data_IF_405388974097
#
_entry.id   IF_405388974097
#
_cell.length_a   1.000
_cell.length_b   1.000
_cell.length_c   1.000
_cell.angle_alpha   90.00
_cell.angle_beta   90.00
_cell.angle_gamma   90.00
#
_symmetry.space_group_name_H-M   'P 1'
#
loop_
_entity.id
_entity.type
_entity.pdbx_description
1 polymer ?
#
# COMPACT_ATOMS: atom_id res chain seq x y z
N UNK A 1 7.18 -10.99 16.28
CA UNK A 1 8.00 -10.14 16.36
C UNK A 1 6.72 -9.36 16.44
N UNK A 2 7.43 -8.42 17.41
CA UNK A 2 6.49 -7.09 17.96
C UNK A 2 7.15 -5.92 17.40
N UNK A 3 6.59 -5.47 16.08
CA UNK A 3 7.54 -4.04 15.76
C UNK A 3 6.45 -3.23 16.88
N UNK A 4 7.30 -2.66 17.41
CA UNK A 4 7.49 -1.22 18.14
C UNK A 4 7.04 -0.08 16.98
N UNK A 5 6.30 0.07 16.35
CA UNK A 5 5.85 1.16 16.21
C UNK A 5 5.98 2.56 16.75
N UNK A 6 6.97 2.82 16.24
CA UNK A 6 7.01 4.57 16.56
C UNK A 6 6.23 5.66 15.76
N UNK A 7 5.22 6.02 17.24
CA UNK A 7 4.90 7.18 16.68
C UNK A 7 5.12 8.24 17.05
N UNK A 8 5.93 8.92 15.99
CA UNK A 8 6.32 10.21 15.81
C UNK A 8 5.63 11.05 14.88
N UNK A 9 4.36 11.62 15.34
CA UNK A 9 3.86 12.51 14.74
C UNK A 9 4.65 13.66 15.09
N UNK A 10 5.01 14.49 13.93
CA UNK A 10 5.21 15.82 13.63
C UNK A 10 4.14 16.41 12.94
N UNK A 11 2.82 17.05 14.04
CA UNK A 11 2.04 17.94 13.74
C UNK A 11 2.64 19.18 13.88
N UNK A 12 3.22 19.67 12.29
CA UNK A 12 3.44 21.07 11.92
C UNK A 12 2.43 21.78 11.97
N UNK A 13 1.90 22.18 12.99
CA UNK A 13 1.30 23.62 13.23
C UNK A 13 1.93 24.38 12.37
N UNK A 14 2.03 24.75 11.17
CA UNK A 14 2.17 25.96 10.87
C UNK A 14 2.03 27.48 11.23
N UNK A 15 2.47 27.75 11.97
CA UNK A 15 2.02 29.24 12.89
C UNK A 15 2.18 30.49 12.08
N UNK A 16 1.96 30.48 10.84
CA UNK A 16 2.67 31.92 10.55
C UNK A 16 1.19 32.93 10.97
N UNK A 17 1.76 34.06 11.03
CA UNK A 17 0.95 35.21 11.93
C UNK A 17 -0.42 35.99 11.49
N UNK A 18 -0.56 35.31 10.45
CA UNK A 18 -2.04 35.75 9.87
C UNK A 18 -3.35 34.44 10.06
N UNK A 19 -4.07 34.13 10.88
CA UNK A 19 -4.92 33.78 11.19
C UNK A 19 -5.17 32.58 10.16
N UNK A 20 -4.30 31.60 10.23
CA UNK A 20 -3.73 30.33 9.65
C UNK A 20 -4.88 29.34 9.93
N UNK A 21 -6.10 29.41 9.44
CA UNK A 21 -6.58 27.67 9.29
C UNK A 21 -5.90 26.38 9.86
N UNK A 22 -5.90 25.65 10.88
CA UNK A 22 -5.63 24.65 11.20
C UNK A 22 -5.90 23.83 9.78
N UNK A 23 -4.19 22.85 9.62
CA UNK A 23 -3.97 22.18 8.56
C UNK A 23 -3.17 20.86 9.05
N UNK A 24 -3.75 19.65 8.46
CA UNK A 24 -3.24 18.55 8.64
C UNK A 24 -2.17 18.48 7.75
N UNK A 25 -1.07 18.47 7.53
CA UNK A 25 -0.13 18.19 6.22
C UNK A 25 -0.02 16.53 6.09
N UNK A 26 -0.27 16.09 5.30
CA UNK A 26 -0.22 14.57 5.53
C UNK A 26 0.43 13.50 3.94
N UNK A 27 1.22 12.77 3.73
CA UNK A 27 1.80 11.99 2.43
C UNK A 27 0.49 11.65 1.45
N UNK A 28 0.39 11.96 -0.05
CA UNK A 28 -0.39 11.56 -0.76
C UNK A 28 -1.16 10.38 -0.48
N UNK A 29 0.24 9.19 -0.50
CA UNK A 29 0.38 7.88 -0.98
C UNK A 29 -0.53 7.40 0.53
N UNK A 30 -0.47 7.61 1.42
CA UNK A 30 -1.04 7.49 3.07
C UNK A 30 -2.61 7.53 3.03
N UNK A 31 -2.52 9.21 2.97
CA UNK A 31 -4.29 9.55 2.60
C UNK A 31 -5.04 8.88 1.55
N UNK A 32 -4.50 8.28 0.62
CA UNK A 32 -5.05 7.71 -0.41
C UNK A 32 -5.65 5.65 0.08
N UNK A 33 -4.09 5.37 0.36
CA UNK A 33 -4.52 3.81 1.21
C UNK A 33 -5.84 4.00 2.31
N UNK A 34 -5.05 4.76 3.58
CA UNK A 34 -6.26 5.20 4.40
C UNK A 34 -7.56 5.06 4.22
N UNK A 35 -7.96 6.19 2.82
CA UNK A 35 -9.22 5.88 2.55
C UNK A 35 -9.72 4.65 1.84
N UNK A 36 -9.18 4.38 1.62
CA UNK A 36 -9.36 3.11 0.56
C UNK A 36 -9.35 1.80 1.89
N UNK A 37 -8.63 1.85 3.01
CA UNK A 37 -9.33 1.04 3.84
C UNK A 37 -10.31 1.18 4.48
N UNK A 38 -10.65 2.89 4.65
CA UNK A 38 -12.02 3.33 5.47
C UNK A 38 -13.24 2.76 4.84
N UNK A 39 -13.19 2.45 3.52
CA UNK A 39 -14.12 2.06 2.89
C UNK A 39 -14.11 0.30 2.47
N UNK A 40 -13.09 -0.46 3.38
CA UNK A 40 -13.46 -1.93 2.95
C UNK A 40 -14.48 -2.47 3.70
N UNK A 41 -14.50 -3.91 2.91
CA UNK A 41 -15.53 -4.95 3.81
C UNK A 41 -15.34 -5.14 5.09
N UNK A 42 -14.19 -5.00 5.38
CA UNK A 42 -13.94 -5.51 6.47
C UNK A 42 -14.27 -4.33 7.60
N UNK A 43 -13.51 -3.13 7.63
CA UNK A 43 -14.30 -2.11 8.49
C UNK A 43 -15.76 -1.67 8.09
N UNK A 44 -16.49 -1.94 6.90
CA UNK A 44 -17.80 -1.98 7.00
C UNK A 44 -18.87 -2.56 7.83
N UNK A 45 -18.27 -3.72 7.93
CA UNK A 45 -18.52 -4.69 9.16
C UNK A 45 -18.15 -4.81 10.33
N UNK A 46 -17.19 -4.64 10.54
CA UNK A 46 -17.55 -3.66 11.87
C UNK A 46 -17.81 -2.73 12.37
N UNK A 47 -18.19 -1.88 11.53
CA UNK A 47 -19.06 -0.92 11.35
C UNK A 47 -20.85 -0.72 12.13
N UNK A 48 -21.13 -1.62 10.98
CA UNK A 48 -22.11 -2.62 10.98
C UNK A 48 -22.53 -3.41 12.63
N UNK A 49 -21.43 -3.86 13.15
CA UNK A 49 -21.22 -4.58 14.31
C UNK A 49 -21.57 -3.51 15.37
N UNK A 50 -20.86 -2.46 15.01
CA UNK A 50 -20.89 -1.36 15.86
C UNK A 50 -22.22 -0.56 16.51
N UNK A 51 -22.82 -0.63 15.11
CA UNK A 51 -24.19 0.31 15.24
C UNK A 51 -25.32 -0.27 15.51
N UNK A 52 -25.13 -1.77 15.43
CA UNK A 52 -25.61 -3.18 16.01
C UNK A 52 -25.42 -3.56 17.12
N UNK A 53 -24.82 -2.89 17.78
CA UNK A 53 -24.94 -3.55 19.17
C UNK A 53 -25.56 -3.03 19.71
N UNK A 54 -26.02 -4.83 20.54
CA UNK A 54 -26.99 -4.71 21.57
C UNK A 54 -26.05 -4.89 23.17
N UNK A 55 -27.07 -5.30 23.78
CA UNK A 55 -26.44 -5.53 25.45
C UNK A 55 -25.65 -6.46 26.12
N UNK A 56 -25.95 -7.62 25.17
CA UNK A 56 -24.98 -8.81 25.05
C UNK A 56 -23.72 -8.63 24.33
N UNK A 57 -23.14 -7.88 23.44
CA UNK A 57 -22.27 -7.75 22.75
C UNK A 57 -20.99 -7.36 23.53
N UNK A 58 -19.90 -7.08 23.24
CA UNK A 58 -18.53 -6.70 23.27
C UNK A 58 -18.48 -5.13 23.78
N UNK A 59 -18.04 -4.56 25.31
CA UNK A 59 -18.05 -3.53 25.33
C UNK A 59 -17.86 -2.28 23.90
N UNK A 60 -18.14 -1.38 24.06
CA UNK A 60 -18.21 -0.30 23.09
C UNK A 60 -16.59 -0.17 22.88
N UNK A 61 -15.88 -0.07 23.92
CA UNK A 61 -14.67 0.74 24.16
C UNK A 61 -13.45 -0.92 23.18
N UNK A 62 -14.01 -1.92 23.41
CA UNK A 62 -12.86 -2.74 22.64
C UNK A 62 -13.78 -3.27 21.44
N UNK A 63 -14.76 -2.89 21.03
CA UNK A 63 -15.38 -2.01 19.44
C UNK A 63 -14.38 -1.34 18.67
N UNK A 64 -14.39 -0.12 19.07
CA UNK A 64 -13.79 0.91 18.76
C UNK A 64 -11.91 0.62 18.71
N UNK A 65 -11.67 0.14 19.63
CA UNK A 65 -10.28 -0.18 20.12
C UNK A 65 -10.02 -1.74 18.53
N UNK A 66 -11.02 -2.39 18.61
CA UNK A 66 -10.50 -3.48 17.62
C UNK A 66 -10.70 -3.10 16.13
N UNK A 67 -11.81 -1.99 15.72
CA UNK A 67 -12.03 -1.23 14.38
C UNK A 67 -10.73 -0.19 14.22
N UNK A 68 -10.04 0.62 15.38
CA UNK A 68 -8.84 1.10 14.98
C UNK A 68 -7.39 0.17 14.58
N UNK A 69 -7.28 -1.03 15.28
CA UNK A 69 -6.62 -1.87 14.79
C UNK A 69 -6.54 -2.15 13.73
N UNK A 70 -7.66 -2.70 13.12
CA UNK A 70 -8.14 -3.56 12.08
C UNK A 70 -7.97 -2.38 10.64
N UNK A 71 -8.13 -1.48 11.06
CA UNK A 71 -8.15 0.27 9.86
C UNK A 71 -6.29 0.28 9.65
N UNK A 72 -5.69 0.04 10.33
CA UNK A 72 -4.36 0.14 10.79
C UNK A 72 -3.48 -0.69 9.52
N UNK A 73 -4.03 -2.15 10.07
CA UNK A 73 -3.75 -3.46 9.82
C UNK A 73 -3.99 -3.73 8.19
N UNK A 74 -5.49 -3.08 7.86
CA UNK A 74 -5.70 -3.08 6.01
C UNK A 74 -4.94 -2.06 5.32
N UNK A 75 -4.63 -0.88 6.02
CA UNK A 75 -3.74 0.50 5.22
C UNK A 75 -2.79 -0.22 5.22
N UNK A 76 -2.18 -1.24 6.36
CA UNK A 76 -0.49 -1.63 5.79
C UNK A 76 -0.58 -2.78 4.98
N UNK A 77 -1.71 -3.42 5.02
CA UNK A 77 -1.60 -4.59 3.78
C UNK A 77 -1.59 -4.07 2.56
N UNK A 78 -2.85 -2.90 2.06
CA UNK A 78 -2.67 -2.12 1.08
C UNK A 78 -1.07 -1.65 0.57
N UNK A 79 -0.63 -1.39 1.19
CA UNK A 79 0.52 -0.20 1.18
C UNK A 79 1.07 -1.32 0.75
N UNK A 80 1.77 -2.88 1.04
CA UNK A 80 2.34 -3.77 0.90
C UNK A 80 1.70 -4.63 -0.56
N UNK A 81 0.33 -4.31 -1.02
CA UNK A 81 0.21 -4.68 -1.98
C UNK A 81 0.50 -3.96 -3.27
N UNK A 82 0.56 -2.05 -3.04
CA UNK A 82 0.50 -1.48 -3.97
C UNK A 82 2.27 -1.43 -4.08
N UNK A 83 2.82 -1.68 -3.60
CA UNK A 83 4.50 -1.83 -3.50
C UNK A 83 4.88 -2.98 -4.01
N UNK A 84 4.43 -3.65 -3.72
CA UNK A 84 4.47 -5.07 -4.43
C UNK A 84 4.14 -5.04 -6.17
N UNK A 85 2.86 -4.33 -6.65
CA UNK A 85 2.29 -4.26 -7.85
C UNK A 85 3.38 -3.16 -8.41
N UNK A 86 3.55 -2.90 -7.66
CA UNK A 86 4.63 -1.25 -7.94
C UNK A 86 6.11 -2.22 -8.79
N UNK A 87 6.98 -2.54 -7.83
CA UNK A 87 7.87 -3.77 -8.32
C UNK A 87 8.24 -4.64 -9.15
N UNK A 88 6.41 -5.29 -9.34
CA UNK A 88 6.05 -5.65 -10.93
C UNK A 88 6.21 -5.28 -11.67
N UNK A 89 5.63 -3.99 -11.71
CA UNK A 89 5.32 -3.23 -12.75
C UNK A 89 6.68 -2.70 -13.44
N UNK A 90 7.61 -2.48 -12.14
CA UNK A 90 9.07 -2.19 -12.88
C UNK A 90 9.89 -3.06 -13.48
N UNK A 91 9.79 -4.29 -12.90
CA UNK A 91 10.45 -5.70 -13.73
C UNK A 91 9.60 -5.94 -14.90
N UNK A 92 8.56 -5.70 -14.72
CA UNK A 92 7.83 -5.61 -16.44
C UNK A 92 8.29 -4.85 -17.48
N UNK A 93 8.72 -3.93 -17.13
CA UNK A 93 8.97 -2.64 -18.16
C UNK A 93 10.83 -3.02 -18.28
N UNK A 94 11.51 -3.25 -17.61
CA UNK A 94 12.84 -4.07 -17.39
C UNK A 94 12.68 -4.91 -18.74
N UNK A 95 11.65 -6.05 -18.03
CA UNK A 95 11.86 -6.97 -19.66
C UNK A 95 11.27 -6.67 -20.67
N UNK A 96 11.28 -5.50 -20.82
CA UNK A 96 10.62 -5.61 -22.38
C UNK A 96 12.06 -4.81 -22.95
N UNK A 97 13.26 -4.58 -22.19
CA UNK A 97 14.85 -4.64 -22.88
C UNK A 97 15.45 -5.87 -22.46
N UNK A 98 16.17 -6.01 -23.97
CA UNK A 98 17.60 -7.29 -23.24
C UNK A 98 18.27 -6.83 -22.18
N UNK A 99 19.29 -7.71 -21.66
CA UNK A 99 20.05 -7.42 -20.54
C UNK A 99 21.10 -6.83 -21.11
N UNK A 100 21.41 -6.54 -22.22
CA UNK A 100 22.86 -4.95 -23.03
C UNK A 100 21.76 -3.69 -22.41
N UNK A 101 20.72 -3.75 -22.83
CA UNK A 101 19.95 -2.39 -23.27
C UNK A 101 19.65 -1.97 -21.50
N UNK A 102 19.53 -3.10 -20.94
CA UNK A 102 18.93 -2.81 -19.42
C UNK A 102 20.39 -2.39 -18.64
N UNK A 103 22.04 -2.72 -18.80
CA UNK A 103 22.89 -2.10 -18.61
C UNK A 103 22.77 -1.20 -18.52
N UNK A 104 22.82 -0.75 -19.91
CA UNK A 104 23.26 0.80 -20.87
C UNK A 104 22.58 1.62 -20.15
N UNK A 105 20.96 1.79 -19.65
CA UNK A 105 19.91 2.55 -19.08
C UNK A 105 20.42 2.59 -17.60
N UNK A 106 21.12 1.47 -17.18
CA UNK A 106 21.54 1.43 -15.54
C UNK A 106 23.06 2.74 -15.94
N UNK A 107 22.98 2.34 -16.48
CA UNK A 107 24.88 3.07 -16.56
C UNK A 107 24.73 4.23 -16.79
N UNK A 108 23.90 4.79 -17.70
CA UNK A 108 23.25 6.37 -18.42
C UNK A 108 22.93 7.18 -17.37
N UNK A 109 21.37 6.58 -16.66
CA UNK A 109 20.15 7.07 -15.79
C UNK A 109 20.20 6.56 -14.92
N UNK A 110 20.81 5.57 -14.26
CA UNK A 110 20.99 5.40 -13.14
C UNK A 110 19.76 3.56 -12.88
N UNK A 111 19.67 3.10 -11.29
CA UNK A 111 18.74 1.87 -11.11
C UNK A 111 17.21 2.50 -11.52
N UNK A 112 17.19 3.60 -11.17
CA UNK A 112 15.28 3.94 -11.08
C UNK A 112 14.69 4.00 -12.74
N UNK A 113 14.27 2.99 -12.87
CA UNK A 113 13.37 3.13 -14.26
C UNK A 113 12.85 4.21 -14.56
N UNK A 114 12.11 4.94 -13.71
CA UNK A 114 11.36 6.23 -13.78
C UNK A 114 12.27 7.09 -14.48
N UNK A 115 13.78 7.48 -14.35
CA UNK A 115 14.37 8.16 -14.68
C UNK A 115 15.38 8.16 -16.14
N UNK A 116 14.52 7.07 -16.89
CA UNK A 116 15.10 6.45 -18.27
C UNK A 116 13.97 7.19 -19.18
N UNK A 117 14.33 8.53 -19.42
CA UNK A 117 13.86 9.81 -20.64
C UNK A 117 13.86 9.06 -21.84
N UNK A 118 15.09 8.46 -22.18
CA UNK A 118 14.70 7.63 -23.78
C UNK A 118 14.11 6.14 -24.04
N UNK A 119 13.53 5.54 -22.44
CA UNK A 119 12.70 4.58 -22.92
C UNK A 119 11.46 4.78 -23.52
N UNK A 120 10.81 4.20 -24.84
CA UNK A 120 10.06 4.51 -25.26
C UNK A 120 9.24 3.21 -25.19
N UNK A 121 9.98 2.01 -24.72
CA UNK A 121 9.18 0.57 -25.19
C UNK A 121 10.25 -0.37 -25.10
N UNK A 122 9.33 -1.46 -26.19
CA UNK A 122 10.55 -2.66 -25.79
C UNK A 122 11.92 -2.15 -27.16
N UNK A 123 12.95 -2.87 -26.54
CA UNK A 123 14.00 -2.67 -27.73
C UNK A 123 13.95 -3.44 -28.94
N UNK A 124 14.70 -3.02 -30.10
CA UNK A 124 14.28 -3.49 -31.09
C UNK A 124 15.09 -4.98 -31.01
N UNK A 125 16.39 -5.23 -30.02
CA UNK A 125 16.92 -6.18 -29.67
C UNK A 125 16.06 -7.55 -29.59
N UNK A 126 15.11 -6.86 -28.62
CA UNK A 126 14.12 -8.06 -28.00
C UNK A 126 12.88 -8.24 -28.92
N UNK A 127 12.63 -7.62 -29.85
CA UNK A 127 11.66 -7.77 -31.18
C UNK A 127 12.32 -9.13 -31.76
N UNK A 128 13.61 -8.81 -32.10
CA UNK A 128 14.35 -9.44 -33.32
C UNK A 128 14.79 -11.08 -32.62
N UNK A 129 14.95 -10.99 -30.91
CA UNK A 129 15.23 -12.36 -30.17
C UNK A 129 14.07 -13.18 -30.36
N UNK A 130 13.02 -12.60 -30.10
CA UNK A 130 11.34 -13.50 -29.98
C UNK A 130 10.92 -14.13 -31.29
N UNK A 131 11.42 -13.62 -32.25
CA UNK A 131 11.01 -14.68 -33.53
C UNK A 131 11.58 -16.50 -33.37
N UNK A 132 12.98 -16.20 -32.36
CA UNK A 132 13.64 -17.23 -32.75
C UNK A 132 13.35 -18.28 -31.21
N UNK A 133 12.85 -17.75 -30.29
CA UNK A 133 12.57 -18.62 -29.18
C UNK A 133 11.09 -18.73 -28.49
N UNK A 134 9.66 -19.64 -29.47
CA UNK A 134 8.86 -19.51 -28.98
C UNK A 134 8.64 -19.86 -27.76
N UNK A 135 9.69 -20.75 -26.81
CA UNK A 135 9.16 -21.24 -25.76
C UNK A 135 9.03 -20.61 -24.30
N UNK A 136 9.61 -19.45 -24.67
CA UNK A 136 10.25 -18.23 -24.00
C UNK A 136 8.86 -17.42 -23.80
N UNK A 137 7.63 -17.42 -24.79
CA UNK A 137 6.52 -17.06 -24.90
C UNK A 137 5.50 -17.44 -23.80
N UNK A 138 5.83 -18.44 -23.58
CA UNK A 138 4.90 -19.81 -22.60
C UNK A 138 5.07 -19.63 -21.36
N UNK A 139 6.32 -18.92 -21.00
CA UNK A 139 6.73 -18.38 -19.42
C UNK A 139 6.19 -17.65 -18.84
N UNK A 140 6.45 -16.00 -20.17
CA UNK A 140 5.55 -15.13 -19.99
C UNK A 140 4.13 -14.80 -19.65
N UNK A 141 3.35 -15.63 -20.64
CA UNK A 141 2.01 -15.91 -20.71
C UNK A 141 1.32 -16.82 -19.60
N UNK A 142 2.08 -17.89 -18.98
CA UNK A 142 1.63 -18.16 -17.43
C UNK A 142 2.07 -17.08 -16.15
N UNK A 143 3.47 -16.44 -16.29
CA UNK A 143 3.50 -15.12 -15.36
C UNK A 143 2.36 -14.52 -15.17
N UNK A 144 1.70 -14.06 -16.64
CA UNK A 144 0.61 -13.18 -16.44
C UNK A 144 -0.79 -13.53 -16.25
N UNK A 145 -1.16 -14.63 -16.53
CA UNK A 145 -2.35 -15.35 -16.38
C UNK A 145 -2.38 -15.49 -14.47
N UNK A 146 -1.16 -15.81 -13.64
CA UNK A 146 -1.56 -16.25 -12.38
C UNK A 146 -1.13 -14.20 -12.20
N UNK A 147 -1.04 -13.40 -12.70
CA UNK A 147 -0.47 -11.99 -12.04
C UNK A 147 -1.91 -11.30 -12.30
N UNK A 148 -2.76 -11.28 -13.21
CA UNK A 148 -4.15 -10.48 -13.87
C UNK A 148 -5.51 -11.56 -13.44
N UNK A 149 -5.74 -11.13 -12.00
CA UNK A 149 -6.97 -10.64 -12.09
C UNK A 149 -7.54 -9.78 -13.29
N UNK A 150 -7.23 -10.51 -14.34
CA UNK A 150 -7.84 -9.78 -15.83
C UNK A 150 -7.94 -8.37 -15.58
N UNK A 151 -6.72 -7.56 -16.38
CA UNK A 151 -7.21 -6.10 -17.06
C UNK A 151 -5.19 -5.76 -17.73
N UNK A 152 -4.56 -6.67 -17.56
CA UNK A 152 -3.28 -5.86 -18.71
C UNK A 152 -3.42 -7.17 -19.61
N UNK A 153 -4.17 -6.27 -20.22
CA UNK A 153 -3.61 -7.74 -21.73
C UNK A 153 -2.64 -7.13 -22.55
N UNK A 154 -1.78 -8.16 -23.06
CA UNK A 154 -0.94 -8.28 -23.77
C UNK A 154 0.41 -7.35 -23.33
N UNK A 155 1.40 -7.88 -22.38
CA UNK A 155 2.97 -7.41 -22.81
C UNK A 155 3.24 -6.83 -23.00
N UNK A 156 2.95 -6.38 -24.53
CA UNK A 156 3.68 -5.92 -25.41
C UNK A 156 2.70 -4.18 -25.78
N UNK A 157 1.44 -4.01 -25.30
CA UNK A 157 0.39 -2.94 -24.92
C UNK A 157 1.11 -1.94 -23.64
N UNK A 158 2.10 -2.79 -22.99
CA UNK A 158 2.96 -1.71 -21.93
C UNK A 158 3.30 -0.62 -22.43
N UNK A 159 2.78 0.87 -22.36
CA UNK A 159 3.57 1.62 -23.05
C UNK A 159 4.43 2.38 -21.55
N UNK A 160 5.84 2.37 -21.47
CA UNK A 160 6.01 3.11 -20.61
C UNK A 160 5.89 4.56 -20.01
N UNK A 161 5.60 5.30 -21.22
CA UNK A 161 5.60 6.55 -21.01
C UNK A 161 3.82 6.73 -20.48
N UNK A 162 3.53 5.35 -20.15
CA UNK A 162 2.07 5.73 -19.78
C UNK A 162 1.76 6.53 -18.42
N UNK A 163 3.13 6.59 -17.76
CA UNK A 163 2.96 7.45 -16.47
C UNK A 163 4.37 8.17 -16.01
N UNK A 164 4.29 9.19 -15.71
CA UNK A 164 4.90 10.52 -15.89
C UNK A 164 5.66 9.95 -14.38
N UNK A 165 5.35 9.38 -13.17
CA UNK A 165 6.25 9.36 -12.41
C UNK A 165 5.69 7.72 -11.50
N UNK A 166 6.06 7.10 -10.18
CA UNK A 166 5.65 6.51 -9.29
C UNK A 166 4.10 6.68 -8.86
N UNK A 167 3.98 7.65 -8.44
CA UNK A 167 2.69 8.43 -7.83
C UNK A 167 1.71 8.54 -8.95
N UNK A 168 2.05 8.84 -10.21
CA UNK A 168 0.94 8.89 -11.02
C UNK A 168 0.41 7.31 -11.24
N UNK A 169 1.33 6.36 -11.29
CA UNK A 169 1.21 4.71 -11.42
C UNK A 169 0.39 4.66 -10.28
N UNK A 170 0.71 5.04 -8.95
CA UNK A 170 -0.02 4.58 -7.42
C UNK A 170 -1.54 5.05 -7.92
N UNK A 171 -2.38 6.71 -8.19
CA UNK A 171 -3.06 6.61 -8.31
C UNK A 171 -3.94 5.82 -9.10
N UNK A 172 -3.52 5.69 -10.56
CA UNK A 172 -4.22 4.51 -11.28
C UNK A 172 -4.48 3.44 -10.61
N UNK A 173 -3.17 2.72 -9.84
CA UNK A 173 -3.71 1.54 -9.43
C UNK A 173 -4.76 1.48 -8.09
N UNK A 174 -4.48 2.19 -7.07
CA UNK A 174 -5.82 2.54 -6.31
C UNK A 174 -6.93 2.86 -6.72
N UNK A 175 -7.27 4.18 -8.21
CA UNK A 175 -8.76 3.79 -8.45
C UNK A 175 -9.15 2.80 -9.45
N UNK A 176 -8.15 1.80 -9.89
CA UNK A 176 -8.75 0.78 -10.09
C UNK A 176 -9.21 -0.11 -9.32
N UNK A 177 -8.45 -0.07 -7.90
CA UNK A 177 -9.32 -0.92 -6.95
C UNK A 177 -10.44 -0.08 -6.43
N UNK A 178 -10.59 1.41 -6.28
CA UNK A 178 -11.49 1.79 -5.82
C UNK A 178 -12.57 1.66 -6.46
N UNK A 179 -12.56 1.66 -8.14
CA UNK A 179 -13.95 1.41 -8.80
C UNK A 179 -14.29 -0.06 -8.48
N UNK A 180 -13.85 -0.55 -8.02
CA UNK A 180 -14.59 -2.14 -7.85
C UNK A 180 -15.10 -1.97 -6.50
N UNK A 181 -14.86 -1.36 -5.34
CA UNK A 181 -15.87 -0.57 -4.50
C UNK A 181 -17.31 -0.08 -4.58
N UNK A 182 -16.43 0.93 -6.04
CA UNK A 182 -18.05 1.93 -6.67
C UNK A 182 -18.88 0.56 -7.44
N UNK A 183 -18.25 -0.45 -8.34
CA UNK A 183 -19.34 -0.46 -9.47
C UNK A 183 -20.37 -1.58 -8.54
N UNK A 184 -20.99 -1.37 -7.67
CA UNK A 184 -21.83 -2.08 -7.05
C UNK A 184 -22.88 -0.95 -6.97
N UNK A 185 -22.99 0.43 -7.20
CA UNK A 185 -23.76 1.65 -6.78
C UNK A 185 -23.50 2.86 -8.09
N UNK A 186 -22.43 2.44 -9.47
CA UNK A 186 -22.64 3.28 -10.79
C UNK A 186 -22.63 2.70 -11.87
N UNK A 187 -23.23 3.05 -12.96
CA UNK A 187 -23.36 2.59 -14.28
C UNK A 187 -21.70 2.20 -14.49
N UNK A 188 -20.98 1.59 -15.27
CA UNK A 188 -19.73 0.86 -15.51
C UNK A 188 -19.04 1.93 -16.83
N UNK A 189 -20.06 2.42 -17.50
CA UNK A 189 -19.75 2.90 -18.92
C UNK A 189 -18.58 3.88 -19.35
N UNK A 190 -18.84 5.33 -17.99
CA UNK A 190 -18.36 6.44 -18.04
C UNK A 190 -16.91 6.20 -17.25
N UNK A 191 -16.88 5.51 -16.73
CA UNK A 191 -15.52 5.95 -15.65
C UNK A 191 -13.99 5.03 -16.29
N UNK A 192 -14.16 4.33 -16.91
CA UNK A 192 -13.31 3.27 -17.52
C UNK A 192 -11.67 4.27 -17.21
N UNK A 193 -11.11 4.56 -17.02
CA UNK A 193 -9.55 5.04 -16.91
C UNK A 193 -9.15 6.28 -16.50
N UNK A 194 -9.61 7.07 -16.00
CA UNK A 194 -9.92 8.54 -14.86
C UNK A 194 -9.19 8.33 -13.81
N UNK A 195 -7.83 8.92 -13.35
CA UNK A 195 -6.69 8.16 -12.34
C UNK A 195 -7.66 9.44 -11.57
N UNK A 196 -8.46 10.48 -11.45
CA UNK A 196 -8.92 10.87 -10.61
C UNK A 196 -9.88 10.47 -9.74
N UNK A 197 -10.94 8.97 -9.94
CA UNK A 197 -11.73 8.63 -8.99
C UNK A 197 -11.09 7.89 -7.65
N UNK A 198 -9.57 7.36 -7.45
CA UNK A 198 -9.15 7.69 -6.13
C UNK A 198 -9.27 8.86 -5.07
N UNK A 199 -8.91 9.73 -5.80
CA UNK A 199 -9.39 11.48 -5.44
C UNK A 199 -10.82 11.72 -5.07
N UNK A 200 -11.97 11.12 -5.96
CA UNK A 200 -13.36 11.38 -5.81
C UNK A 200 -13.76 10.80 -4.78
N UNK A 201 -12.88 9.49 -4.29
CA UNK A 201 -13.33 8.41 -3.38
C UNK A 201 -12.80 9.38 -1.45
N UNK A 202 -11.04 9.91 -1.94
CA UNK A 202 -10.75 10.37 -0.83
C UNK A 202 -11.17 11.84 -0.57
N UNK A 203 -12.16 12.77 -1.32
CA UNK A 203 -12.90 13.61 -1.20
C UNK A 203 -14.11 13.56 -0.61
N UNK A 204 -14.25 12.17 -0.78
CA UNK A 204 -16.15 11.90 -0.04
C UNK A 204 -15.76 11.15 0.86
N UNK A 205 -14.31 10.46 1.60
CA UNK A 205 -14.50 10.13 2.81
C UNK A 205 -14.58 11.45 3.70
N UNK A 206 -13.74 12.42 3.50
CA UNK A 206 -12.94 13.60 3.76
C UNK A 206 -14.11 14.60 3.95
N UNK A 207 -15.04 14.65 3.29
CA UNK A 207 -16.74 15.19 3.47
C UNK A 207 -17.40 14.52 4.65
N UNK A 208 -17.52 13.12 4.91
CA UNK A 208 -17.99 12.89 5.78
C UNK A 208 -17.17 12.98 7.27
N UNK A 209 -16.41 13.86 7.09
CA UNK A 209 -15.99 13.98 8.46
C UNK A 209 -15.72 15.95 8.29
N UNK A 210 -16.30 16.70 7.58
CA UNK A 210 -16.72 18.12 7.19
C UNK A 210 -15.21 18.58 7.30
N UNK A 211 -14.29 18.11 6.33
CA UNK A 211 -12.90 18.36 5.52
C UNK A 211 -12.41 17.85 3.99
N UNK A 212 -11.76 18.70 3.72
CA UNK A 212 -11.78 18.67 2.14
C UNK A 212 -9.74 18.61 2.75
N UNK A 213 -9.55 17.81 0.98
CA UNK A 213 -8.61 17.84 0.26
C UNK A 213 -8.45 19.10 -0.49
N UNK A 214 -7.03 20.33 0.01
CA UNK A 214 -6.14 20.72 -0.29
C UNK A 214 -4.89 20.51 -1.04
N UNK A 215 -5.29 20.19 -2.09
CA UNK A 215 -3.82 19.70 -3.36
C UNK A 215 -3.65 20.89 -3.06
N UNK A 216 -1.81 21.28 -2.30
CA UNK A 216 -0.57 22.78 -2.48
C UNK A 216 -0.68 22.31 -4.14
N UNK A 217 -1.44 23.01 -5.10
CA UNK A 217 -0.73 23.69 -6.51
C UNK A 217 -0.02 23.85 -5.84
N UNK A 218 1.51 23.94 -6.34
CA UNK A 218 2.37 24.31 -6.70
C UNK A 218 2.29 25.81 -7.27
N UNK A 219 2.08 26.94 -6.19
CA UNK A 219 1.76 28.47 -6.66
C UNK A 219 3.25 28.25 -6.66
N UNK A 220 3.84 28.86 -7.53
CA UNK A 220 4.93 29.52 -7.63
C UNK A 220 5.92 30.27 -6.94
N UNK A 221 5.49 30.28 -5.32
CA UNK A 221 6.06 31.65 -4.73
C UNK A 221 7.09 31.50 -3.74
N UNK A 222 7.33 30.23 -3.52
CA UNK A 222 8.63 29.56 -2.66
C UNK A 222 8.72 28.39 -2.94
N UNK A 223 9.71 28.21 -4.14
CA UNK A 223 10.72 27.54 -4.73
C UNK A 223 12.10 27.09 -3.74
N UNK A 224 12.16 28.23 -2.80
CA UNK A 224 13.46 28.40 -1.63
C UNK A 224 13.56 27.25 -0.74
N UNK A 225 12.41 27.11 0.21
CA UNK A 225 12.16 25.91 1.08
C UNK A 225 12.18 24.78 0.65
N UNK A 226 12.44 24.41 -0.67
CA UNK A 226 11.62 22.93 -0.80
C UNK A 226 13.14 22.24 -1.33
N UNK A 227 14.24 22.58 -1.64
CA UNK A 227 15.60 21.99 -2.14
C UNK A 227 16.19 20.77 -0.89
N UNK A 228 15.93 20.73 0.15
CA UNK A 228 16.66 19.83 1.08
C UNK A 228 15.51 18.81 1.87
N UNK A 229 14.30 18.89 1.21
CA UNK A 229 13.48 17.18 1.63
C UNK A 229 13.07 17.03 0.38
N UNK A 230 14.15 15.70 0.02
CA UNK A 230 13.51 14.83 -1.35
C UNK A 230 11.73 14.99 -1.08
N UNK A 231 11.24 15.61 -2.44
CA UNK A 231 9.82 15.79 -2.69
C UNK A 231 8.76 15.65 -2.43
N UNK A 232 8.42 14.66 -0.94
CA UNK A 232 7.34 14.13 -1.02
C UNK A 232 6.19 14.86 -1.06
N UNK A 233 5.27 14.75 -1.84
CA UNK A 233 4.07 15.30 -2.73
C UNK A 233 3.20 14.84 -0.97
N UNK A 234 3.01 16.24 -0.24
CA UNK A 234 1.96 16.03 0.90
C UNK A 234 0.72 17.14 0.38
N UNK A 235 -0.45 16.22 1.03
CA UNK A 235 -1.65 16.77 0.69
C UNK A 235 -2.05 17.37 2.12
N UNK A 236 -2.73 18.59 2.06
CA UNK A 236 -3.30 19.61 3.03
C UNK A 236 -5.03 19.23 2.94
N UNK A 237 -4.70 18.44 4.78
CA UNK A 237 -6.26 18.31 5.06
C UNK A 237 -6.91 19.67 5.82
N UNK A 238 -8.15 20.08 4.91
CA UNK A 238 -8.41 21.27 5.97
C UNK A 238 -9.83 21.27 6.63
N UNK A 239 -10.36 21.59 7.35
CA UNK A 239 -11.75 21.55 7.87
C UNK A 239 -12.31 22.65 6.50
N UNK A 240 -13.99 21.90 6.44
CA UNK A 240 -14.76 22.90 5.34
C UNK A 240 -15.47 23.79 5.94
N UNK A 241 -14.60 24.98 5.62
CA UNK A 241 -15.52 26.32 6.56
C UNK A 241 -16.77 26.70 6.28
N UNK A 242 -17.93 25.89 6.38
CA UNK A 242 -19.03 26.59 6.41
C UNK A 242 -19.36 27.32 7.03
N UNK A 243 -18.91 27.97 8.44
CA UNK A 243 -19.75 28.68 9.41
C UNK A 243 -18.51 30.00 9.28
N UNK A 244 -18.63 30.97 10.12
CA UNK A 244 -17.62 32.15 10.28
C UNK A 244 -17.08 32.26 12.04
N UNK A 245 -17.65 31.17 12.55
CA UNK A 245 -17.31 31.21 14.02
C UNK A 245 -16.19 30.29 14.20
N UNK A 246 -14.72 30.42 14.14
CA UNK A 246 -13.78 30.23 14.29
C UNK A 246 -12.67 29.65 15.30
N UNK A 247 -12.26 28.50 15.38
CA UNK A 247 -10.87 28.41 15.40
C UNK A 247 -10.64 26.80 16.80
N UNK A 248 -11.58 26.93 17.67
CA UNK A 248 -12.00 25.42 18.29
C UNK A 248 -12.15 24.38 17.92
N UNK A 249 -13.34 24.39 17.18
CA UNK A 249 -14.00 23.21 16.57
C UNK A 249 -13.03 22.47 15.06
N UNK A 250 -12.02 23.41 14.67
CA UNK A 250 -10.99 22.98 13.52
C UNK A 250 -10.33 22.06 13.54
N UNK A 251 -9.85 22.35 14.68
CA UNK A 251 -8.59 21.17 15.89
C UNK A 251 -9.64 20.08 15.89
N UNK A 252 -9.99 20.23 16.79
CA UNK A 252 -11.03 18.98 17.09
C UNK A 252 -11.40 18.02 15.18
N UNK A 253 -11.95 18.87 15.02
CA UNK A 253 -12.21 17.82 13.51
C UNK A 253 -10.78 17.29 13.07
N UNK A 254 -9.68 17.82 13.24
CA UNK A 254 -8.52 17.31 12.27
C UNK A 254 -8.43 16.29 13.10
N UNK A 255 -8.13 16.84 14.52
CA UNK A 255 -7.71 15.48 15.53
C UNK A 255 -8.64 13.69 15.50
N UNK A 256 -9.77 14.25 15.28
CA UNK A 256 -10.59 13.38 14.46
C UNK A 256 -10.48 12.41 13.45
N UNK A 257 -10.26 13.30 12.22
CA UNK A 257 -9.95 12.82 11.08
C UNK A 257 -8.36 11.86 11.17
N UNK A 258 -7.52 12.54 11.80
CA UNK A 258 -6.12 12.02 12.37
C UNK A 258 -6.16 10.42 12.54
N UNK A 259 -7.25 10.61 13.53
CA UNK A 259 -7.56 9.44 14.51
C UNK A 259 -8.16 7.98 14.06
N UNK A 260 -9.34 8.59 12.95
CA UNK A 260 -10.45 7.78 12.79
C UNK A 260 -10.04 7.28 11.49
N UNK A 261 -8.71 7.88 10.55
CA UNK A 261 -8.54 7.43 9.67
C UNK A 261 -6.98 6.68 9.65
N UNK A 262 -6.38 6.60 11.09
CA UNK A 262 -4.75 6.23 11.57
C UNK A 262 -3.84 6.84 10.84
N UNK A 263 -4.05 8.23 10.79
CA UNK A 263 -2.63 8.96 9.47
C UNK A 263 -1.70 9.12 10.58
N UNK A 264 -1.85 9.02 11.93
CA UNK A 264 -0.23 9.55 12.89
C UNK A 264 0.25 8.52 12.45
N UNK A 265 0.10 7.29 11.73
CA UNK A 265 1.18 6.13 11.79
C UNK A 265 1.85 6.51 10.62
N UNK A 266 3.31 6.51 11.12
CA UNK A 266 4.55 7.31 9.61
C UNK A 266 4.33 5.53 8.92
N UNK A 267 3.81 5.70 7.85
CA UNK A 267 3.97 4.77 6.93
C UNK A 267 5.35 4.73 6.10
N UNK A 268 6.32 4.01 6.31
CA UNK A 268 7.41 4.34 5.34
C UNK A 268 6.55 4.75 3.95
N UNK A 269 7.33 5.52 3.50
CA UNK A 269 7.08 5.89 1.91
C UNK A 269 7.27 5.25 1.00
N UNK A 270 6.61 5.12 0.01
CA UNK A 270 7.05 3.96 -1.31
C UNK A 270 8.70 3.72 -1.12
N UNK A 271 9.06 2.07 -1.14
CA UNK A 271 10.30 2.02 -0.80
C UNK A 271 11.12 2.59 -2.19
N UNK A 272 12.38 3.69 -1.92
CA UNK A 272 12.87 4.52 -2.59
C UNK A 272 13.62 3.24 -2.85
N UNK A 273 14.06 2.93 -4.46
CA UNK A 273 14.74 1.86 -5.43
C UNK A 273 15.86 2.06 -4.35
N UNK A 274 16.42 0.27 -3.26
CA UNK A 274 17.40 0.44 -2.52
C UNK A 274 18.47 0.29 -4.07
N UNK A 275 19.65 1.14 -4.03
CA UNK A 275 20.46 1.06 -4.76
C UNK A 275 20.92 -0.64 -4.84
N UNK A 276 20.12 -1.11 -6.26
CA UNK A 276 20.26 -2.75 -6.07
C UNK A 276 22.01 -2.89 -6.31
N UNK A 277 22.80 -3.28 -4.99
CA UNK A 277 23.88 -3.24 -4.74
C UNK A 277 24.58 -4.12 -5.90
N UNK A 278 25.43 -3.43 -6.53
CA UNK A 278 26.25 -4.00 -8.43
C UNK A 278 25.89 -5.37 -8.48
N UNK A 279 25.28 -5.61 -9.02
CA UNK A 279 24.63 -7.06 -9.16
C UNK A 279 25.91 -7.75 -9.84
N UNK A 280 26.91 -8.45 -8.91
CA UNK A 280 28.04 -8.48 -9.06
C UNK A 280 27.97 -9.50 -10.57
N UNK A 281 29.10 -8.84 -11.62
CA UNK A 281 28.88 -9.14 -12.80
C UNK A 281 27.85 -10.47 -12.96
N UNK A 282 27.25 -10.35 -13.86
CA UNK A 282 25.62 -11.60 -13.81
C UNK A 282 27.05 -12.51 -15.13
N UNK A 283 27.87 -13.39 -14.30
CA UNK A 283 28.06 -15.00 -14.76
C UNK A 283 26.40 -15.17 -15.25
N UNK A 284 26.12 -15.60 -16.40
CA UNK A 284 25.05 -15.43 -17.06
C UNK A 284 24.05 -16.52 -16.10
N UNK A 285 23.69 -15.88 -15.41
CA UNK A 285 22.06 -16.83 -14.92
C UNK A 285 21.21 -16.96 -16.45
N UNK A 286 21.96 -18.05 -17.30
CA UNK A 286 21.12 -19.07 -17.37
C UNK A 286 20.40 -19.41 -16.53
N UNK A 287 19.29 -18.86 -16.32
CA UNK A 287 18.00 -19.67 -15.66
C UNK A 287 18.48 -20.95 -16.51
N UNK A 288 18.73 -21.83 -16.62
CA UNK A 288 18.66 -23.34 -16.79
C UNK A 288 17.49 -23.69 -16.15
N UNK A 289 16.19 -23.22 -16.79
CA UNK A 289 15.59 -24.42 -16.68
C UNK A 289 16.21 -25.11 -17.98
N UNK A 290 17.24 -25.96 -17.55
CA UNK A 290 17.23 -26.97 -17.79
C UNK A 290 15.74 -28.19 -17.97
N UNK A 291 15.05 -27.85 -19.04
CA UNK A 291 13.72 -28.15 -19.95
C UNK A 291 14.31 -29.49 -19.69
N UNK A 292 15.09 -30.33 -18.85
CA UNK A 292 15.27 -31.83 -18.96
C UNK A 292 13.57 -32.77 -19.80
N UNK A 293 13.82 -32.61 -21.36
CA UNK A 293 12.89 -33.38 -21.88
C UNK A 293 12.22 -34.29 -21.14
N UNK A 294 11.76 -34.64 -19.94
CA UNK A 294 11.72 -35.29 -19.10
C UNK A 294 10.12 -35.67 -19.66
N UNK A 295 10.07 -36.35 -21.12
CA UNK A 295 8.88 -37.25 -21.31
C UNK A 295 8.98 -38.70 -20.03
N UNK A 296 8.43 -38.77 -19.44
CA UNK A 296 8.28 -39.69 -18.13
C UNK A 296 7.30 -38.73 -17.29
N UNK A 297 5.89 -39.67 -17.13
CA UNK A 297 5.02 -40.58 -16.10
C UNK A 297 4.31 -39.40 -15.18
N UNK A 298 2.94 -39.01 -15.40
CA UNK A 298 1.80 -38.79 -14.31
C UNK A 298 1.79 -39.00 -13.05
N UNK A 299 2.96 -39.68 -12.44
CA UNK A 299 2.80 -39.74 -10.92
C UNK A 299 3.71 -38.97 -10.08
N UNK A 300 4.08 -38.44 -10.44
CA UNK A 300 4.74 -37.65 -9.31
C UNK A 300 4.97 -35.82 -9.27
N UNK A 301 3.60 -35.57 -10.14
CA UNK A 301 3.44 -34.42 -10.11
C UNK A 301 2.00 -34.01 -8.69
N UNK A 302 1.96 -34.81 -7.75
CA UNK A 302 1.08 -35.02 -6.86
C UNK A 302 1.62 -34.99 -5.29
N UNK A 303 3.37 -35.28 -5.58
CA UNK A 303 3.64 -34.77 -3.96
C UNK A 303 4.37 -33.85 -3.92
N UNK A 304 4.45 -32.80 -4.71
CA UNK A 304 4.66 -31.09 -4.14
C UNK A 304 3.66 -30.72 -3.84
N UNK A 305 2.24 -30.67 -4.25
CA UNK A 305 1.02 -29.82 -3.79
C UNK A 305 0.75 -30.30 -2.57
N UNK A 306 0.82 -31.76 -2.24
CA UNK A 306 1.08 -32.28 -0.45
C UNK A 306 1.51 -31.35 0.71
N UNK A 307 3.06 -31.30 -0.25
CA UNK A 307 4.05 -30.88 0.54
C UNK A 307 4.00 -29.37 0.88
N UNK A 308 3.66 -28.22 0.38
CA UNK A 308 3.13 -27.13 0.17
C UNK A 308 1.77 -27.00 1.23
N UNK A 309 0.96 -27.89 0.95
CA UNK A 309 -0.23 -28.02 1.89
C UNK A 309 0.21 -28.46 3.83
N UNK A 310 0.93 -29.18 3.61
CA UNK A 310 0.97 -29.84 4.82
C UNK A 310 2.11 -28.25 5.57
N UNK A 311 3.22 -28.12 4.64
CA UNK A 311 3.52 -26.99 5.51
C UNK A 311 3.29 -25.82 5.89
N UNK A 312 1.96 -25.27 5.16
CA UNK A 312 0.55 -24.60 5.39
C UNK A 312 -0.31 -24.77 6.67
N UNK A 313 -0.19 -26.08 7.34
CA UNK A 313 -0.90 -26.33 7.90
C UNK A 313 -0.08 -26.66 9.28
N UNK A 314 1.33 -27.01 9.23
CA UNK A 314 1.95 -27.41 9.99
C UNK A 314 2.63 -25.75 10.88
N UNK A 315 2.42 -24.68 9.92
CA UNK A 315 2.27 -23.24 10.47
C UNK A 315 1.42 -22.74 11.14
N UNK A 316 -0.14 -23.06 11.06
CA UNK A 316 -1.31 -23.05 11.32
C UNK A 316 -0.72 -23.78 12.92
N UNK A 317 -0.47 -24.96 13.08
CA UNK A 317 -0.81 -25.44 14.08
C UNK A 317 0.22 -25.02 15.24
N UNK A 318 1.42 -24.88 14.61
CA UNK A 318 2.72 -24.10 15.56
C UNK A 318 2.29 -22.50 16.10
N UNK A 319 1.79 -21.89 15.22
CA UNK A 319 0.55 -20.23 15.80
C UNK A 319 -0.66 -20.72 16.79
N UNK A 320 -1.32 -21.58 16.25
CA UNK A 320 -2.15 -21.83 17.70
C UNK A 320 -1.22 -22.81 18.71
N UNK A 321 -0.57 -23.62 18.92
CA UNK A 321 -0.09 -24.27 19.83
C UNK A 321 1.21 -23.12 20.58
N UNK A 322 1.40 -22.29 20.10
CA UNK A 322 2.22 -21.34 20.93
C UNK A 322 1.25 -20.36 21.85
N UNK A 323 0.37 -19.62 21.04
CA UNK A 323 -0.62 -18.71 21.37
C UNK A 323 -1.77 -19.18 22.78
N UNK A 324 -1.94 -20.50 22.88
CA UNK A 324 -2.60 -20.68 23.76
C UNK A 324 -1.64 -20.59 25.28
N UNK A 325 -0.82 -21.35 25.37
CA UNK A 325 0.01 -21.32 26.68
C UNK A 325 0.57 -19.12 27.01
N UNK A 326 0.57 -18.66 25.97
CA UNK A 326 1.29 -17.60 26.04
C UNK A 326 0.17 -16.67 26.63
N UNK A 327 -1.35 -16.79 26.39
CA UNK A 327 -2.25 -16.37 26.53
C UNK A 327 -2.58 -16.39 28.09
N UNK A 328 -2.84 -17.83 28.30
CA UNK A 328 -2.73 -18.61 29.37
C UNK A 328 -1.72 -17.98 30.94
N UNK A 329 -0.52 -17.55 30.65
CA UNK A 329 0.72 -16.74 31.18
C UNK A 329 0.28 -15.67 31.36
N UNK A 330 -0.22 -14.52 30.57
CA UNK A 330 -0.54 -13.64 30.39
C UNK A 330 -1.72 -13.77 31.24
N UNK A 331 -3.00 -13.91 31.16
CA UNK A 331 -3.97 -14.48 31.79
C UNK A 331 -3.52 -14.87 33.52
N UNK A 332 -2.70 -15.80 34.02
CA UNK A 332 -2.43 -15.98 34.71
C UNK A 332 -1.36 -15.07 35.57
N UNK A 333 -0.55 -13.69 34.58
CA UNK A 333 0.18 -12.68 35.31
C UNK A 333 -0.49 -11.67 35.61
N UNK A 334 -1.80 -11.51 34.88
CA UNK A 334 -2.94 -10.54 35.14
C UNK A 334 -3.74 -10.63 36.60
N UNK A 335 -3.85 -11.94 36.69
CA UNK A 335 -4.72 -12.39 37.71
C UNK A 335 -3.85 -12.30 39.02
N UNK A 336 -2.46 -12.75 38.73
CA UNK A 336 -1.55 -12.36 40.28
C UNK A 336 -1.05 -10.86 40.21
N UNK A 337 -0.80 -10.06 39.00
CA UNK A 337 -0.19 -8.82 39.15
C UNK A 337 -1.82 -7.88 40.22
N UNK A 338 -3.60 -8.66 39.78
CA UNK A 338 -4.51 -7.76 40.24
C UNK A 338 -4.65 -8.43 41.66
N UNK A 339 -4.47 -9.54 42.44
CA UNK A 339 -4.60 -10.06 43.41
C UNK A 339 -3.59 -10.07 44.56
N UNK A 340 -2.45 -10.12 43.86
CA UNK A 340 -1.11 -9.75 44.89
C UNK A 340 -0.41 -8.24 45.04
N UNK A 341 -1.45 -7.28 44.91
CA UNK A 341 -1.80 -6.19 45.10
C UNK A 341 -0.48 -5.72 46.13
N UNK A 342 0.94 -5.71 45.50
CA UNK A 342 1.54 -5.52 46.65
C UNK A 342 1.94 -4.09 47.35
N UNK A 343 1.23 -4.73 48.68
CA UNK A 343 1.34 -3.67 49.80
C UNK A 343 2.11 -2.43 49.49
N UNK A 344 3.24 -2.80 49.08
CA UNK A 344 4.27 -1.52 48.47
C UNK A 344 3.89 -0.51 47.53
N UNK A 345 2.75 -0.50 46.98
CA UNK A 345 2.25 0.57 46.51
C UNK A 345 0.95 1.30 46.99
N UNK A 346 1.30 1.30 48.11
CA UNK A 346 0.19 2.21 49.42
C UNK A 346 0.75 3.44 49.71
N UNK A 347 1.49 3.93 49.62
CA UNK A 347 2.33 5.03 50.13
C UNK A 347 2.40 6.06 48.49
N UNK A 348 1.37 6.86 48.21
CA UNK A 348 1.16 8.65 48.01
C UNK A 348 -0.39 8.67 47.90
#
# INVERSE_FOLDING_TARGET
>A
MSMLVSVSTRLRIITGSVTMASALEISRSTLMHASLAYLSGELRTMDSIINAHSTYSLPLELLLLIRQYLLIEVTDHLILCSSTALQRYEMSLRYLLCPECIAYNQDVYGNDVWEWEQFSGACACFTATRYRSISSLIALRRLDSLLSGSMISSPASLNPKKFTNRHHWLEFYLSMKALRLFSSRSSPDSLVGDPKVIWDLVSSVLEGYGCQNVRARHSSLDRRFMLSSGGHECCLVVPQERFSVVTEHSSTTLKRVERDLALAVEYDSLPTPRTISKLGRIERFSFDYSLSDHRSDPMIAKGKFALSKIANSLQSILLTTLSIPLSIVTLVLTVICFYSRPWAFRIL
#
